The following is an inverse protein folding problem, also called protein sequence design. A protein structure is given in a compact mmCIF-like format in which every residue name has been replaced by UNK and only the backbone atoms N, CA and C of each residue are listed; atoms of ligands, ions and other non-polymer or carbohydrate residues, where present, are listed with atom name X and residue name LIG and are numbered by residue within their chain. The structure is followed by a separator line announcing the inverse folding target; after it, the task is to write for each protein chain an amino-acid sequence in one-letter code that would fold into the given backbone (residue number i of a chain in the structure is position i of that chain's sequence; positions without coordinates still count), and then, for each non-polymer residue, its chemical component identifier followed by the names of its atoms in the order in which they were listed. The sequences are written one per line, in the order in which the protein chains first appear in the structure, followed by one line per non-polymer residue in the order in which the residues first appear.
data_IF_000418826161
#
_entry.id   IF_000418826161
#
_cell.length_a   1.000
_cell.length_b   1.000
_cell.length_c   1.000
_cell.angle_alpha   90.00
_cell.angle_beta   90.00
_cell.angle_gamma   90.00
#
_symmetry.space_group_name_H-M   'P 1'
#
loop_
_entity.id
_entity.type
_entity.pdbx_description
1 polymer ?
#
# COMPACT_ATOMS: atom_id res chain seq x y z
N UNK A 1 3.25 -31.64 16.79
CA UNK A 1 4.15 -31.38 15.68
C UNK A 1 5.01 -30.21 16.20
N UNK A 2 5.90 -30.10 16.55
CA UNK A 2 6.61 -28.74 16.79
C UNK A 2 6.98 -28.13 15.54
N UNK A 3 6.13 -26.94 15.58
CA UNK A 3 6.70 -26.05 13.62
C UNK A 3 8.32 -25.39 14.02
N UNK A 4 9.25 -26.39 13.58
CA UNK A 4 10.53 -25.50 13.99
C UNK A 4 10.63 -23.97 12.96
N UNK A 5 10.33 -22.96 13.49
CA UNK A 5 10.26 -21.75 12.85
C UNK A 5 11.86 -21.55 12.04
N UNK A 6 12.24 -21.54 10.87
CA UNK A 6 13.34 -21.47 10.36
C UNK A 6 14.61 -20.54 11.42
N UNK A 7 15.28 -20.64 11.08
CA UNK A 7 16.27 -19.28 11.91
C UNK A 7 15.83 -17.69 11.03
N UNK A 8 16.08 -17.18 9.82
CA UNK A 8 15.52 -16.36 9.71
C UNK A 8 14.17 -15.77 9.99
N UNK A 9 13.48 -16.71 10.24
CA UNK A 9 12.06 -16.09 10.63
C UNK A 9 12.29 -15.43 12.28
N UNK A 10 12.93 -16.13 13.03
CA UNK A 10 13.01 -15.38 14.20
C UNK A 10 13.66 -14.40 14.07
N UNK A 11 14.81 -14.15 13.07
CA UNK A 11 15.96 -12.75 12.85
C UNK A 11 14.35 -11.35 12.60
N UNK A 12 13.97 -11.87 11.40
CA UNK A 12 12.47 -10.90 11.44
C UNK A 12 12.02 -10.27 12.46
N UNK A 13 10.93 -11.65 13.11
CA UNK A 13 10.47 -10.92 14.11
C UNK A 13 10.69 -10.28 15.43
N UNK A 14 12.30 -10.57 15.89
CA UNK A 14 12.91 -9.91 16.67
C UNK A 14 13.61 -8.52 15.96
N UNK A 15 13.51 -8.34 14.99
CA UNK A 15 13.76 -6.95 14.11
C UNK A 15 12.69 -6.28 14.06
N UNK A 16 11.52 -7.27 13.91
CA UNK A 16 10.28 -6.11 13.77
C UNK A 16 9.93 -5.51 15.42
N UNK A 17 10.17 -6.51 16.62
CA UNK A 17 10.27 -6.16 17.31
C UNK A 17 10.40 -4.56 18.02
N UNK A 18 12.05 -5.09 18.11
CA UNK A 18 12.87 -3.84 18.47
C UNK A 18 13.30 -2.90 17.97
N UNK A 19 13.34 -2.95 16.44
CA UNK A 19 13.18 -1.46 15.60
C UNK A 19 12.20 -1.07 14.80
N UNK A 20 10.79 -1.98 14.45
CA UNK A 20 10.18 -1.18 12.96
C UNK A 20 8.94 -1.21 14.05
N UNK A 21 8.16 -2.04 15.04
CA UNK A 21 7.06 -1.60 15.93
C UNK A 21 6.87 -0.44 16.46
N UNK A 22 7.81 0.10 17.35
CA UNK A 22 8.17 1.39 17.80
C UNK A 22 7.34 3.25 16.81
N UNK A 23 8.06 2.57 15.47
CA UNK A 23 7.68 3.71 14.69
C UNK A 23 6.12 3.50 13.90
N UNK A 24 5.31 2.02 13.95
CA UNK A 24 4.10 2.23 13.70
C UNK A 24 3.29 2.45 14.03
N UNK A 25 3.41 3.21 15.62
CA UNK A 25 2.72 3.55 16.65
C UNK A 25 2.17 5.34 16.13
N UNK A 26 3.29 5.62 15.20
CA UNK A 26 3.61 7.09 15.28
C UNK A 26 3.18 7.30 13.37
N UNK A 27 3.92 6.41 12.86
CA UNK A 27 3.78 6.45 11.28
C UNK A 27 2.33 7.11 10.66
N UNK A 28 2.94 8.05 9.82
CA UNK A 28 1.54 8.60 9.19
C UNK A 28 0.20 7.71 8.69
N UNK A 29 0.86 6.74 8.00
CA UNK A 29 0.30 5.72 6.91
C UNK A 29 0.83 3.83 8.10
N UNK A 30 -0.13 3.31 8.24
CA UNK A 30 0.80 1.71 8.32
C UNK A 30 -0.31 0.85 7.20
N UNK A 31 0.60 0.02 6.59
CA UNK A 31 0.09 -1.37 6.15
C UNK A 31 0.40 -2.33 6.79
N UNK A 32 -1.12 -2.90 7.36
CA UNK A 32 -1.70 -3.97 8.30
C UNK A 32 -1.34 -4.82 6.97
N UNK A 33 -0.88 -6.48 7.67
CA UNK A 33 -1.08 -7.82 7.36
C UNK A 33 -1.53 -8.86 7.86
N UNK A 34 -2.48 -9.06 7.63
CA UNK A 34 -3.78 -10.03 8.29
C UNK A 34 -4.43 -11.29 7.18
N UNK A 35 -5.17 -12.07 8.32
CA UNK A 35 -5.93 -13.02 7.67
C UNK A 35 -7.13 -12.87 7.56
N UNK A 36 -8.00 -12.65 6.46
CA UNK A 36 -9.85 -12.53 6.87
C UNK A 36 -10.57 -14.12 6.22
N UNK A 37 -11.44 -14.55 7.08
CA UNK A 37 -11.99 -15.27 6.41
C UNK A 37 -12.69 -15.51 5.42
N UNK A 38 -13.16 -15.00 5.13
CA UNK A 38 -13.37 -14.34 3.63
C UNK A 38 -12.87 -14.10 2.61
N UNK A 39 -11.25 -14.21 2.74
CA UNK A 39 -10.31 -13.29 1.86
C UNK A 39 -9.26 -14.50 1.58
N UNK A 40 -8.75 -14.78 0.20
CA UNK A 40 -7.34 -15.48 0.39
C UNK A 40 -6.19 -15.03 0.95
N UNK A 41 -5.44 -15.16 1.91
CA UNK A 41 -4.08 -15.37 2.85
C UNK A 41 -3.59 -14.86 1.57
N UNK A 42 -2.51 -13.76 2.24
CA UNK A 42 -3.02 -12.52 3.00
C UNK A 42 -3.79 -11.56 2.48
N UNK A 43 -4.37 -10.84 3.72
CA UNK A 43 -5.11 -9.08 3.15
C UNK A 43 -3.92 -8.59 3.57
N UNK A 44 -3.75 -7.52 2.76
CA UNK A 44 -2.80 -6.24 3.46
C UNK A 44 -4.16 -5.24 3.32
N UNK A 45 -3.75 -4.20 3.89
CA UNK A 45 -4.63 -3.20 4.22
C UNK A 45 -3.90 -2.22 4.44
N UNK A 46 -4.14 -0.82 3.68
CA UNK A 46 -3.36 0.12 4.16
C UNK A 46 -4.26 1.25 4.78
N UNK A 47 -3.51 1.35 5.98
CA UNK A 47 -4.90 2.89 6.53
C UNK A 47 -3.72 4.19 7.13
N UNK A 48 -4.82 4.75 6.84
CA UNK A 48 -3.91 6.92 7.05
C UNK A 48 -4.30 7.46 8.28
N UNK A 49 -3.58 7.58 9.13
CA UNK A 49 -3.86 8.47 10.19
C UNK A 49 -4.41 9.80 10.30
N UNK A 50 -5.55 9.85 11.16
CA UNK A 50 -6.33 11.02 11.38
C UNK A 50 -5.86 11.24 13.00
N UNK A 51 -5.57 12.71 12.87
CA UNK A 51 -5.99 13.82 13.57
C UNK A 51 -7.25 14.26 13.72
N UNK A 52 -7.94 14.37 14.88
CA UNK A 52 -8.85 15.19 14.56
C UNK A 52 -9.08 16.91 14.53
N UNK A 53 -7.67 17.18 14.71
CA UNK A 53 -8.02 18.52 14.76
C UNK A 53 -7.04 19.20 13.75
N UNK A 54 -6.81 18.74 12.63
CA UNK A 54 -6.78 19.06 10.82
C UNK A 54 -7.73 19.94 10.61
N UNK A 55 -9.44 19.73 10.95
CA UNK A 55 -10.64 20.59 9.77
C UNK A 55 -11.12 21.63 10.69
N UNK A 56 -10.45 21.68 12.20
CA UNK A 56 -11.67 22.17 12.94
C UNK A 56 -10.87 23.89 13.31
N UNK A 57 -10.78 24.99 12.57
CA UNK A 57 -10.32 25.81 13.54
C UNK A 57 -11.79 26.98 13.98
N UNK A 58 -12.38 25.92 15.03
CA UNK A 58 -12.99 26.66 15.77
C UNK A 58 -13.24 26.52 17.11
N UNK A 59 -12.60 27.28 18.27
CA UNK A 59 -12.55 27.24 19.61
C UNK A 59 -12.60 25.68 20.37
N UNK A 60 -11.15 25.75 20.68
CA UNK A 60 -10.52 25.73 21.98
C UNK A 60 -10.96 24.18 22.74
N UNK A 61 -10.28 23.10 21.82
CA UNK A 61 -9.84 21.70 22.85
C UNK A 61 -9.49 20.44 21.41
N UNK A 62 -8.50 20.30 21.76
CA UNK A 62 -8.15 18.87 20.72
C UNK A 62 -9.20 17.78 21.35
N UNK A 63 -10.57 17.43 20.69
CA UNK A 63 -11.11 16.61 21.00
C UNK A 63 -11.08 15.19 20.27
N UNK A 64 -10.13 14.73 20.73
CA UNK A 64 -10.09 12.82 20.22
C UNK A 64 -8.82 12.29 19.84
N UNK A 65 -8.53 10.90 20.36
CA UNK A 65 -7.01 10.45 19.85
C UNK A 65 -7.14 10.12 18.79
N UNK A 66 -5.91 10.14 17.89
CA UNK A 66 -5.70 9.83 16.59
C UNK A 66 -6.04 8.47 16.04
N UNK A 67 -6.85 8.09 14.97
CA UNK A 67 -7.46 6.93 14.76
C UNK A 67 -7.18 6.83 12.88
N UNK A 68 -6.63 5.31 12.93
CA UNK A 68 -6.84 5.11 11.48
C UNK A 68 -7.62 4.64 10.80
N UNK A 69 -7.78 5.10 9.49
CA UNK A 69 -8.76 4.93 9.01
C UNK A 69 -8.13 3.89 7.94
N UNK A 70 -8.84 2.98 7.34
CA UNK A 70 -8.73 2.15 5.94
C UNK A 70 -8.93 2.72 4.50
N UNK A 71 -8.45 2.81 3.98
CA UNK A 71 -7.80 3.45 2.71
C UNK A 71 -7.73 2.67 1.71
N UNK A 72 -7.58 1.19 1.66
CA UNK A 72 -7.73 0.25 0.76
C UNK A 72 -7.32 -1.00 1.19
N UNK A 73 -7.31 -1.97 -0.11
CA UNK A 73 -7.26 -3.30 0.40
C UNK A 73 -6.60 -4.12 -0.92
N UNK A 74 -5.69 -5.16 -0.64
CA UNK A 74 -5.17 -6.24 -1.30
C UNK A 74 -5.17 -7.16 -1.27
N UNK A 75 -5.56 -8.54 -2.23
CA UNK A 75 -5.43 -9.72 -1.80
C UNK A 75 -5.48 -10.61 -2.94
N UNK A 76 -5.14 -12.17 -2.49
CA UNK A 76 -5.45 -12.89 -3.77
C UNK A 76 -4.38 -12.41 -5.56
N UNK A 77 -5.08 -12.61 -6.68
CA UNK A 77 -4.05 -12.51 -7.73
C UNK A 77 -3.88 -11.37 -8.11
N UNK A 78 -4.56 -9.94 -7.86
CA UNK A 78 -4.25 -8.86 -7.95
C UNK A 78 -2.42 -8.61 -6.22
N UNK A 79 -2.69 -8.94 -4.76
CA UNK A 79 -1.75 -8.91 -4.64
C UNK A 79 0.24 -9.78 -4.89
N UNK A 80 -0.21 -10.99 -5.82
CA UNK A 80 0.64 -11.84 -6.38
C UNK A 80 1.35 -10.96 -7.16
N UNK A 81 0.34 -10.33 -8.15
CA UNK A 81 1.04 -9.68 -9.47
C UNK A 81 1.61 -8.03 -9.27
N UNK A 82 1.21 -7.39 -7.79
CA UNK A 82 1.81 -6.43 -7.60
C UNK A 82 2.91 -6.32 -6.81
N UNK A 83 2.91 -7.65 -6.49
CA UNK A 83 4.25 -7.65 -4.75
C UNK A 83 5.72 -6.91 -5.20
N UNK A 84 6.46 -7.37 -6.57
CA UNK A 84 7.26 -6.61 -6.84
C UNK A 84 7.43 -5.37 -6.73
N UNK A 85 5.92 -4.82 -6.95
CA UNK A 85 5.92 -3.14 -6.80
C UNK A 85 5.73 -2.78 -5.13
N UNK A 86 5.02 -3.71 -4.99
CA UNK A 86 4.96 -3.13 -3.18
C UNK A 86 6.44 -3.27 -2.57
N UNK A 87 7.25 -4.19 -2.98
CA UNK A 87 8.56 -4.80 -2.32
C UNK A 87 9.34 -3.25 -2.68
N UNK A 88 9.48 -2.83 -3.94
CA UNK A 88 10.35 -1.78 -4.43
C UNK A 88 9.58 -0.49 -3.54
N UNK A 89 8.00 -0.47 -3.53
CA UNK A 89 7.64 1.22 -2.55
C UNK A 89 8.05 0.91 -1.39
N UNK A 90 8.09 -0.33 -0.58
CA UNK A 90 8.18 -0.49 0.85
C UNK A 90 9.74 -0.30 1.14
N UNK A 91 10.38 -1.04 0.01
CA UNK A 91 12.40 -0.81 0.33
C UNK A 91 13.02 0.16 0.43
N UNK A 92 12.00 1.66 0.03
CA UNK A 92 12.53 3.00 0.03
C UNK A 92 12.09 3.92 1.36
N UNK A 93 11.23 3.16 2.21
CA UNK A 93 10.93 3.25 3.59
C UNK A 93 11.95 4.01 4.73
N UNK A 94 12.43 4.46 5.08
CA UNK A 94 13.04 5.41 5.78
C UNK A 94 12.34 5.77 7.30
N UNK A 95 13.09 5.47 8.49
CA UNK A 95 12.61 6.38 9.34
C UNK A 95 12.51 8.11 9.39
N UNK A 96 12.63 9.00 10.76
CA UNK A 96 12.65 9.91 10.39
C UNK A 96 14.24 10.79 10.60
N UNK A 97 14.97 9.67 10.38
CA UNK A 97 16.45 9.67 10.59
C UNK A 97 17.17 10.01 9.20
N UNK A 98 16.17 8.71 8.18
CA UNK A 98 16.40 8.39 6.79
C UNK A 98 17.04 7.51 7.05
N UNK A 99 17.47 6.67 7.69
CA UNK A 99 17.59 5.08 7.74
C UNK A 99 16.15 4.17 7.28
N UNK A 100 17.09 3.67 6.35
CA UNK A 100 15.49 2.38 5.98
C UNK A 100 15.83 1.40 6.87
N UNK A 101 14.37 1.03 7.08
CA UNK A 101 13.22 0.55 7.22
C UNK A 101 13.95 -1.27 7.07
N UNK A 102 14.25 -1.32 5.77
CA UNK A 102 13.96 -2.73 5.05
C UNK A 102 12.63 -3.48 5.13
N UNK A 103 11.70 -2.25 5.28
CA UNK A 103 10.33 -3.46 5.04
C UNK A 103 10.07 -4.50 3.71
N UNK A 104 10.68 -4.43 3.04
CA UNK A 104 10.40 -5.50 1.60
C UNK A 104 10.75 -6.59 2.24
N UNK A 105 11.65 -6.77 3.14
CA UNK A 105 12.03 -7.93 4.12
C UNK A 105 10.70 -8.97 4.32
N UNK A 106 9.74 -8.51 4.34
CA UNK A 106 8.72 -8.64 5.31
C UNK A 106 8.03 -9.79 3.92
N UNK A 107 8.20 -9.09 2.85
CA UNK A 107 7.85 -9.94 1.85
C UNK A 107 8.92 -11.03 0.91
N UNK A 108 8.69 -12.52 1.40
CA UNK A 108 9.78 -12.91 0.66
C UNK A 108 9.04 -13.28 -0.75
N UNK A 109 9.34 -13.90 -1.74
CA UNK A 109 9.50 -14.32 -2.95
C UNK A 109 7.93 -15.83 -2.60
N UNK A 110 7.92 -16.22 -1.77
CA UNK A 110 6.85 -17.20 -1.07
C UNK A 110 5.63 -17.01 -0.53
N UNK A 111 6.14 -17.66 0.61
CA UNK A 111 4.38 -16.99 1.09
C UNK A 111 4.73 -16.55 2.20
N UNK A 112 3.86 -15.44 2.38
CA UNK A 112 4.14 -14.15 2.97
C UNK A 112 3.43 -14.61 4.56
N UNK A 113 4.32 -15.51 5.33
CA UNK A 113 4.28 -15.68 6.75
C UNK A 113 3.96 -14.49 8.23
N UNK A 114 4.28 -13.19 7.78
CA UNK A 114 4.64 -11.90 8.60
C UNK A 114 2.53 -11.63 8.93
N UNK A 115 2.67 -11.37 9.97
CA UNK A 115 1.40 -10.90 10.62
C UNK A 115 1.40 -9.90 11.11
N UNK A 116 1.08 -8.47 11.09
CA UNK A 116 1.54 -7.41 11.55
C UNK A 116 1.11 -5.94 11.35
N UNK A 117 1.87 -5.11 11.52
CA UNK A 117 1.56 -3.67 11.59
C UNK A 117 3.15 -3.34 11.05
N UNK A 118 3.15 -2.49 9.36
CA UNK A 118 4.34 -2.18 8.77
C UNK A 118 4.34 -0.60 9.22
N UNK A 119 4.98 0.35 9.70
CA UNK A 119 5.11 1.75 9.12
C UNK A 119 5.11 1.79 7.53
N UNK A 120 4.51 3.17 7.26
CA UNK A 120 4.40 3.79 5.95
C UNK A 120 4.63 5.52 6.08
N UNK A 121 5.95 5.90 5.68
CA UNK A 121 6.00 7.29 5.32
C UNK A 121 4.94 7.71 4.20
N UNK A 122 4.52 9.11 4.25
CA UNK A 122 3.23 9.72 3.39
C UNK A 122 3.32 9.26 2.34
N UNK A 123 4.78 9.03 1.45
CA UNK A 123 4.45 8.79 0.16
C UNK A 123 4.44 7.26 -0.51
N UNK A 124 5.09 6.20 0.56
CA UNK A 124 4.40 5.35 0.08
C UNK A 124 3.38 4.46 0.69
N UNK A 125 2.25 4.99 2.13
CA UNK A 125 0.91 5.34 1.78
C UNK A 125 0.11 5.90 0.81
N UNK A 126 0.57 6.85 0.57
CA UNK A 126 -0.34 7.54 -0.52
C UNK A 126 -0.02 6.60 -1.88
N UNK A 127 0.87 6.02 -2.04
CA UNK A 127 1.33 5.15 -3.42
C UNK A 127 0.64 3.95 -3.17
N UNK A 128 0.70 3.07 -2.38
CA UNK A 128 -0.29 1.43 -1.72
C UNK A 128 -1.16 1.77 -2.04
N UNK A 129 -2.02 3.38 -1.20
CA UNK A 129 -3.51 3.17 -1.15
C UNK A 129 -4.14 3.98 -2.60
N UNK A 130 -3.54 4.44 -3.71
CA UNK A 130 -3.81 4.45 -4.80
C UNK A 130 -3.62 3.51 -5.62
N UNK A 131 -2.96 2.55 -5.57
CA UNK A 131 -2.86 0.97 -6.06
C UNK A 131 -3.98 0.18 -5.81
N UNK A 132 -4.38 0.36 -4.48
CA UNK A 132 -5.20 -0.76 -3.99
C UNK A 132 -6.87 -0.42 -4.55
N UNK A 133 -6.81 1.27 -4.16
CA UNK A 133 -8.10 1.61 -4.77
C UNK A 133 -8.25 1.24 -6.29
N UNK A 134 -7.10 1.70 -7.35
CA UNK A 134 -7.21 1.35 -8.79
C UNK A 134 -7.63 -0.04 -9.54
N UNK A 135 -7.25 -1.26 -8.58
CA UNK A 135 -6.86 -2.43 -8.89
C UNK A 135 -8.68 -2.84 -8.16
N UNK A 136 -8.94 -2.28 -8.23
CA UNK A 136 -10.08 -2.56 -7.89
C UNK A 136 -11.14 -3.62 -8.71
N UNK A 137 -11.67 -4.54 -8.86
CA UNK A 137 -13.10 -4.81 -9.80
C UNK A 137 -12.57 -4.88 -11.05
N UNK A 138 -11.04 -4.58 -10.97
CA UNK A 138 -10.44 -5.25 -12.30
C UNK A 138 -9.86 -6.71 -12.55
N UNK A 139 -9.93 -7.43 -13.80
CA UNK A 139 -10.21 -8.90 -13.93
C UNK A 139 -8.93 -8.71 -14.92
N UNK A 140 -8.08 -7.95 -15.51
CA UNK A 140 -6.93 -7.58 -16.41
C UNK A 140 -5.79 -7.55 -15.56
N UNK A 141 -4.95 -8.57 -15.18
CA UNK A 141 -4.03 -8.60 -14.29
C UNK A 141 -2.83 -7.60 -14.78
N UNK A 142 -2.75 -8.00 -16.13
CA UNK A 142 -1.66 -7.14 -17.12
C UNK A 142 -1.30 -5.96 -16.77
N UNK A 143 -3.14 -4.95 -16.98
CA UNK A 143 -3.67 -4.16 -16.79
C UNK A 143 -3.02 -3.38 -14.93
N UNK A 144 -3.50 -4.57 -14.03
CA UNK A 144 -3.17 -3.71 -13.01
C UNK A 144 -1.79 -3.66 -12.43
N UNK A 145 -1.01 -4.98 -13.18
CA UNK A 145 0.30 -4.60 -12.87
C UNK A 145 1.22 -3.31 -13.15
N UNK A 146 1.00 -3.20 -14.81
CA UNK A 146 1.55 -2.00 -15.03
C UNK A 146 0.92 -0.53 -14.36
N UNK A 147 -0.34 -0.28 -13.94
CA UNK A 147 -1.04 0.89 -13.34
C UNK A 147 0.03 0.56 -12.08
N UNK A 148 0.30 -0.29 -11.48
CA UNK A 148 1.04 -0.35 -10.28
C UNK A 148 2.50 0.23 -10.28
N UNK A 149 2.97 -0.21 -11.49
CA UNK A 149 4.64 -0.17 -12.03
C UNK A 149 4.42 1.06 -11.94
N UNK A 150 3.18 1.98 -12.66
CA UNK A 150 3.67 3.70 -13.04
C UNK A 150 3.41 4.01 -11.78
N UNK A 151 2.16 4.20 -10.85
CA UNK A 151 2.41 4.63 -9.56
C UNK A 151 3.05 4.43 -8.74
N UNK A 152 4.31 3.30 -9.07
CA UNK A 152 5.69 3.16 -8.06
C UNK A 152 6.47 4.64 -8.07
N UNK A 153 6.45 4.73 -9.49
CA UNK A 153 7.39 6.40 -9.90
C UNK A 153 6.38 7.45 -9.78
N UNK A 154 5.76 7.58 -8.99
CA UNK A 154 4.94 9.05 -8.86
C UNK A 154 5.80 9.38 -7.93
N UNK A 155 6.16 11.03 -7.84
CA UNK A 155 6.48 11.78 -7.21
C UNK A 155 5.28 11.26 -5.35
N UNK A 156 5.86 11.87 -4.64
CA UNK A 156 4.71 12.26 -3.11
C UNK A 156 4.10 12.88 -3.47
N UNK A 157 3.81 14.15 -4.44
CA UNK A 157 2.74 14.71 -4.35
C UNK A 157 1.91 14.38 -5.29
N UNK A 158 2.37 13.93 -6.26
CA UNK A 158 1.87 13.18 -7.40
C UNK A 158 0.33 11.94 -7.20
N UNK A 159 1.33 11.18 -6.12
CA UNK A 159 0.44 10.18 -5.26
C UNK A 159 -1.06 10.71 -4.85
N UNK A 160 -0.17 11.96 -3.65
CA UNK A 160 -1.38 12.42 -2.91
C UNK A 160 -2.40 13.28 -3.61
N UNK A 161 -1.99 13.45 -4.87
CA UNK A 161 -2.46 14.66 -5.56
C UNK A 161 -3.95 13.75 -5.96
N UNK A 162 -3.20 12.32 -6.77
CA UNK A 162 -4.24 11.60 -7.00
C UNK A 162 -4.88 10.69 -6.58
N UNK A 163 -4.97 10.42 -5.38
CA UNK A 163 -5.60 10.08 -4.31
C UNK A 163 -6.48 10.59 -3.46
N UNK A 164 -6.37 12.11 -3.69
CA UNK A 164 -7.29 12.87 -3.22
C UNK A 164 -8.56 13.11 -3.71
N UNK A 165 -8.03 13.29 -5.19
CA UNK A 165 -8.64 13.09 -6.49
C UNK A 165 -9.90 11.81 -6.40
N UNK A 166 -9.22 10.65 -5.95
CA UNK A 166 -10.11 9.21 -6.30
C UNK A 166 -10.42 9.43 -4.83
N UNK A 167 -10.78 10.10 -3.66
CA UNK A 167 -11.59 9.93 -2.60
C UNK A 167 -12.03 10.97 -1.91
N UNK A 168 -12.13 12.58 -2.19
CA UNK A 168 -12.65 13.73 -2.00
C UNK A 168 -13.78 14.21 -2.84
N UNK A 169 -14.22 13.55 -3.74
CA UNK A 169 -14.92 14.75 -4.77
C UNK A 169 -15.99 13.51 -4.76
N UNK A 170 -16.96 12.85 -3.67
CA UNK A 170 -17.76 12.47 -3.60
C UNK A 170 -18.26 10.95 -4.63
N UNK A 171 -19.03 10.26 -4.41
CA UNK A 171 -18.96 9.29 -5.17
C UNK A 171 -18.88 8.90 -6.39
N UNK A 172 -19.43 10.16 -7.25
CA UNK A 172 -19.71 9.90 -8.74
C UNK A 172 -18.17 10.64 -9.22
N UNK A 173 -17.58 11.53 -8.89
CA UNK A 173 -16.42 12.11 -8.92
C UNK A 173 -15.19 11.06 -8.94
N UNK A 174 -15.28 10.39 -7.40
CA UNK A 174 -14.25 9.29 -6.67
C UNK A 174 -14.59 7.87 -8.15
N UNK A 175 -15.75 7.68 -8.69
CA UNK A 175 -15.57 6.50 -9.66
C UNK A 175 -14.70 6.89 -11.36
N UNK A 176 -15.31 8.55 -11.78
CA UNK A 176 -15.04 8.72 -12.49
C UNK A 176 -13.10 8.85 -13.40
N UNK A 177 -12.79 9.66 -11.89
CA UNK A 177 -11.22 9.97 -11.41
C UNK A 177 -10.26 8.48 -11.34
N UNK A 178 -11.43 7.46 -10.90
CA UNK A 178 -10.42 5.67 -11.17
C UNK A 178 -10.43 5.58 -12.33
N UNK A 179 -11.97 5.75 -13.08
CA UNK A 179 -12.30 5.10 -14.46
C UNK A 179 -10.77 5.92 -15.30
N UNK A 180 -10.99 7.21 -14.95
CA UNK A 180 -9.91 7.91 -16.17
C UNK A 180 -8.56 7.22 -15.95
N UNK A 181 -8.04 7.32 -14.42
CA UNK A 181 -6.81 6.81 -14.19
C UNK A 181 -6.71 5.95 -14.59
N UNK A 182 -7.33 4.48 -14.76
CA UNK A 182 -6.97 3.46 -15.06
C UNK A 182 -6.68 2.93 -16.14
N UNK A 183 -7.64 4.26 -17.46
CA UNK A 183 -7.49 3.92 -18.80
C UNK A 183 -5.70 4.88 -19.18
N UNK A 184 -5.64 6.01 -18.24
CA UNK A 184 -4.45 6.30 -18.23
C UNK A 184 -2.92 5.86 -17.57
N UNK A 185 -3.15 5.04 -16.87
CA UNK A 185 -2.13 4.41 -16.69
C UNK A 185 -2.14 2.54 -16.86
N UNK A 186 -3.18 2.53 -17.13
CA UNK A 186 -3.49 0.93 -17.50
C UNK A 186 -3.31 0.53 -18.84
N UNK A 187 -3.48 1.42 -20.13
CA UNK A 187 -4.74 1.64 -21.24
C UNK A 187 -5.84 1.11 -21.25
N UNK A 188 -6.38 0.79 -21.99
CA UNK A 188 -7.67 0.17 -23.28
C UNK A 188 -7.27 -1.37 -22.16
N UNK A 189 -8.55 -2.08 -22.04
CA UNK A 189 -8.69 -3.33 -22.03
C UNK A 189 -8.43 -3.91 -23.12
N UNK A 190 -7.66 -5.03 -23.34
CA UNK A 190 -7.58 -5.92 -24.15
C UNK A 190 -6.45 -5.16 -25.13
N UNK A 191 -6.15 -4.03 -24.79
CA UNK A 191 -4.98 -3.56 -25.83
C UNK A 191 -3.61 -4.01 -25.64
N UNK A 192 -2.43 -5.16 -26.32
CA UNK A 192 -1.92 -5.84 -27.09
C UNK A 192 -0.54 -4.81 -26.02
N UNK A 193 -0.29 -3.54 -26.60
CA UNK A 193 0.22 -2.55 -26.11
C UNK A 193 0.95 -2.55 -24.87
N UNK A 194 -0.38 -3.09 -23.69
CA UNK A 194 0.00 -3.00 -21.86
C UNK A 194 1.51 -4.19 -21.90
N UNK A 195 1.07 -5.44 -23.03
CA UNK A 195 2.11 -6.47 -22.91
C UNK A 195 3.31 -6.12 -22.86
N UNK A 196 3.69 -5.59 -24.16
CA UNK A 196 4.53 -4.71 -24.31
C UNK A 196 5.41 -3.96 -23.45
N UNK A 197 4.28 -2.49 -23.07
CA UNK A 197 5.23 -1.95 -21.84
C UNK A 197 5.53 -2.21 -20.81
N UNK A 198 4.29 -4.06 -20.28
CA UNK A 198 4.58 -4.06 -18.94
C UNK A 198 6.30 -5.19 -18.86
N UNK A 199 6.70 -5.22 -20.09
CA UNK A 199 8.13 -6.22 -20.57
C UNK A 199 9.27 -4.95 -20.55
N UNK A 200 8.61 -3.74 -20.82
CA UNK A 200 10.09 -2.77 -20.72
C UNK A 200 10.34 -2.15 -19.54
N UNK A 201 9.02 -2.52 -18.44
CA UNK A 201 9.04 -2.06 -17.23
C UNK A 201 9.37 -3.25 -16.21
N UNK A 202 9.85 -4.75 -16.55
CA UNK A 202 10.32 -5.35 -15.52
C UNK A 202 11.60 -6.00 -16.35
N UNK A 203 12.10 -5.21 -17.35
CA UNK A 203 13.64 -5.13 -17.74
C UNK A 203 14.10 -3.97 -17.25
#
# INVERSE_FOLDING_TARGET
MANKKSPAGWTLEHEFQQRIRPFAEHAPWVLRITDHKEKPAPVFIVKKRFSPNGDAKANGKPSGRPYLKEQGLLYGLPLRRCLPVIRAITGRVCDDAGIPLELHRFFNNGRITFRGNLPLDEEAGAKLSLIFKLQERMKDMDRVELIARRVERFSREEATYWLTRTTQYGAEGNRWALAGMRIMLGGQPEDKAVLRMLEKLRS
#
